data_IF_815435173212
#
_entry.id   IF_815435173212
#
_cell.length_a   1.000
_cell.length_b   1.000
_cell.length_c   1.000
_cell.angle_alpha   90.00
_cell.angle_beta   90.00
_cell.angle_gamma   90.00
#
_symmetry.space_group_name_H-M   'P 1'
#
loop_
_entity.id
_entity.type
_entity.pdbx_description
1 polymer ?
#
# COMPACT_ATOMS: atom_id res chain seq x y z
N UNK A 1 -23.29 -47.15 23.94
CA UNK A 1 -23.57 -46.45 22.45
C UNK A 1 -24.36 -45.22 22.55
N UNK A 2 -23.91 -43.73 22.06
CA UNK A 2 -22.66 -43.20 21.44
C UNK A 2 -23.35 -42.36 21.38
N UNK A 3 -22.40 -41.50 22.19
CA UNK A 3 -22.39 -39.36 22.34
C UNK A 3 -22.53 -39.11 20.94
N UNK A 4 -23.40 -38.74 20.70
CA UNK A 4 -23.37 -38.16 19.25
C UNK A 4 -22.93 -36.16 19.69
N UNK A 5 -21.90 -36.31 20.33
CA UNK A 5 -21.05 -35.23 20.16
C UNK A 5 -21.69 -34.04 18.88
N UNK A 6 -22.20 -32.66 19.89
CA UNK A 6 -22.64 -31.65 18.98
C UNK A 6 -21.21 -31.33 18.35
N UNK A 7 -21.00 -31.67 17.34
CA UNK A 7 -20.18 -31.02 16.50
C UNK A 7 -20.88 -29.56 15.56
N UNK A 8 -21.23 -28.27 16.60
CA UNK A 8 -21.36 -27.32 16.20
C UNK A 8 -20.70 -26.92 14.83
N UNK A 9 -21.27 -26.98 13.65
CA UNK A 9 -20.51 -26.41 12.02
C UNK A 9 -19.81 -25.34 12.87
N UNK A 10 -17.97 -25.41 12.39
CA UNK A 10 -17.46 -24.26 12.56
C UNK A 10 -17.58 -23.23 11.67
N UNK A 11 -18.84 -22.47 11.81
CA UNK A 11 -18.91 -21.25 10.66
C UNK A 11 -17.34 -20.78 10.19
N UNK A 12 -16.82 -21.04 8.77
CA UNK A 12 -15.71 -20.92 8.71
C UNK A 12 -16.13 -18.93 8.33
N UNK A 13 -15.27 -18.63 9.69
CA UNK A 13 -15.07 -16.90 9.00
C UNK A 13 -14.95 -16.70 7.61
N UNK A 14 -16.14 -15.33 7.39
CA UNK A 14 -15.74 -15.26 6.41
C UNK A 14 -14.78 -13.85 5.99
N UNK A 15 -14.33 -14.35 4.59
CA UNK A 15 -13.66 -13.08 4.11
C UNK A 15 -12.82 -11.60 5.01
N UNK A 16 -13.85 -11.32 5.32
CA UNK A 16 -14.31 -10.19 5.97
C UNK A 16 -13.92 -10.14 7.72
N UNK A 17 -13.84 -11.55 7.87
CA UNK A 17 -13.44 -11.28 9.61
C UNK A 17 -12.24 -11.56 9.65
N UNK A 18 -11.75 -12.60 8.72
CA UNK A 18 -9.92 -12.90 8.35
C UNK A 18 -9.47 -11.55 8.48
N UNK A 19 -10.29 -10.33 7.77
CA UNK A 19 -9.48 -9.32 7.40
C UNK A 19 -9.15 -8.23 8.54
N UNK A 20 -10.20 -8.48 9.17
CA UNK A 20 -10.57 -7.99 10.33
C UNK A 20 -9.58 -8.21 11.55
N UNK A 21 -9.26 -9.73 11.67
CA UNK A 21 -8.29 -10.71 12.65
C UNK A 21 -6.58 -10.28 12.04
N UNK A 22 -6.59 -10.29 10.64
CA UNK A 22 -5.28 -9.53 10.30
C UNK A 22 -5.25 -8.01 10.74
N UNK A 23 -6.03 -6.98 10.61
CA UNK A 23 -5.89 -5.97 11.03
C UNK A 23 -5.46 -5.53 12.73
N UNK A 24 -6.40 -6.61 13.11
CA UNK A 24 -5.88 -6.67 14.69
C UNK A 24 -4.83 -7.08 15.49
N UNK A 25 -4.02 -8.08 14.87
CA UNK A 25 -3.18 -8.43 15.24
C UNK A 25 -1.95 -7.28 14.77
N UNK A 26 -1.98 -7.09 13.26
CA UNK A 26 -0.84 -6.08 12.96
C UNK A 26 -0.63 -4.78 13.69
N UNK A 27 -2.31 -4.34 14.29
CA UNK A 27 -2.09 -3.15 15.39
C UNK A 27 -1.65 -3.46 16.42
N UNK A 28 -1.75 -5.01 16.95
CA UNK A 28 -0.87 -5.39 18.40
C UNK A 28 0.75 -5.62 17.88
N UNK A 29 1.70 -5.52 17.04
CA UNK A 29 2.67 -5.69 16.36
C UNK A 29 2.67 -7.54 16.64
N UNK A 30 1.88 -8.40 16.30
CA UNK A 30 1.66 -9.87 16.18
C UNK A 30 1.84 -9.96 14.41
N UNK A 31 2.73 -10.36 14.12
CA UNK A 31 2.65 -9.87 12.42
C UNK A 31 2.37 -11.40 12.43
N UNK A 32 2.82 -12.46 12.99
CA UNK A 32 3.09 -13.75 12.56
C UNK A 32 1.31 -14.15 12.19
N UNK A 33 0.38 -13.70 13.49
CA UNK A 33 -0.08 -14.20 13.88
C UNK A 33 -1.56 -13.23 12.45
N UNK A 34 -1.05 -12.03 12.27
CA UNK A 34 -1.63 -11.50 11.35
C UNK A 34 -1.04 -12.27 9.82
N UNK A 35 -0.26 -12.26 9.25
CA UNK A 35 -0.34 -13.17 8.38
C UNK A 35 -0.88 -14.29 7.82
N UNK A 36 -0.95 -14.93 9.23
CA UNK A 36 -1.96 -16.31 9.37
C UNK A 36 -3.52 -15.91 9.10
N UNK A 37 -3.70 -15.00 9.84
CA UNK A 37 -5.32 -14.52 9.29
C UNK A 37 -5.16 -14.19 8.34
N UNK A 38 -4.31 -13.23 7.55
CA UNK A 38 -4.52 -12.90 5.72
C UNK A 38 -4.16 -14.30 5.39
N UNK A 39 -4.18 -15.26 5.49
CA UNK A 39 -3.90 -16.30 4.70
C UNK A 39 -5.00 -17.69 4.28
N UNK A 40 -5.96 -17.42 5.45
CA UNK A 40 -6.72 -17.83 5.80
C UNK A 40 -7.90 -17.59 4.38
N UNK A 41 -7.94 -16.10 4.35
CA UNK A 41 -8.88 -15.34 2.94
C UNK A 41 -8.83 -16.15 1.57
N UNK A 42 -9.81 -16.29 1.72
CA UNK A 42 -10.20 -17.04 -0.03
C UNK A 42 -10.00 -15.99 -1.38
N UNK A 43 -10.94 -14.78 -1.13
CA UNK A 43 -10.60 -13.96 -2.02
C UNK A 43 -9.05 -13.41 -2.26
N UNK A 44 -8.42 -13.98 -3.49
CA UNK A 44 -7.48 -13.46 -3.24
C UNK A 44 -7.12 -11.65 -3.63
N UNK A 45 -7.84 -10.90 -3.75
CA UNK A 45 -7.80 -9.65 -3.72
C UNK A 45 -8.04 -9.48 -2.66
N UNK A 46 -8.79 -9.81 -1.56
CA UNK A 46 -9.11 -9.35 -0.12
C UNK A 46 -8.16 -9.72 0.11
N UNK A 47 -7.51 -10.86 0.22
CA UNK A 47 -6.39 -11.57 0.85
C UNK A 47 -5.20 -10.71 0.58
N UNK A 48 -4.37 -9.86 -0.74
CA UNK A 48 -3.75 -8.98 -0.71
C UNK A 48 -3.83 -7.69 -0.34
N UNK A 49 -4.61 -7.10 0.05
CA UNK A 49 -5.26 -6.25 0.60
C UNK A 49 -5.03 -6.16 2.20
N UNK A 50 -5.36 -6.94 2.64
CA UNK A 50 -5.03 -7.31 4.27
C UNK A 50 -3.69 -7.63 4.23
N UNK A 51 -2.56 -7.98 4.11
CA UNK A 51 -0.79 -8.76 3.55
C UNK A 51 -0.79 -6.77 3.41
N UNK A 52 -1.27 -6.30 2.38
CA UNK A 52 -0.78 -4.74 2.22
C UNK A 52 -0.99 -3.81 3.58
N UNK A 53 -1.61 -3.91 4.37
CA UNK A 53 -2.14 -3.06 5.78
C UNK A 53 -1.44 -3.90 6.53
N UNK A 54 -0.69 -5.49 6.75
CA UNK A 54 0.26 -5.83 7.69
C UNK A 54 1.40 -5.11 7.10
N UNK A 55 1.75 -4.89 5.49
CA UNK A 55 3.37 -4.21 5.24
C UNK A 55 3.21 -2.66 5.99
N UNK A 56 1.99 -2.16 5.67
CA UNK A 56 2.30 -0.74 5.90
C UNK A 56 2.15 -0.76 7.59
N UNK A 57 2.16 -1.38 8.48
CA UNK A 57 1.94 -1.47 9.99
C UNK A 57 3.45 -2.45 10.36
N UNK A 58 4.35 -3.08 9.49
CA UNK A 58 5.75 -3.28 9.32
C UNK A 58 6.47 -2.43 9.45
N UNK A 59 6.23 -1.39 8.24
CA UNK A 59 6.91 -0.13 8.01
C UNK A 59 6.72 0.68 9.00
N UNK A 60 5.72 1.42 9.50
CA UNK A 60 5.30 2.31 10.76
C UNK A 60 6.02 1.26 11.65
N UNK A 61 6.10 0.26 12.42
CA UNK A 61 7.17 -0.58 13.66
C UNK A 61 8.21 -0.55 13.24
N UNK A 62 9.29 0.12 11.58
CA UNK A 62 10.35 0.42 11.29
C UNK A 62 11.20 -1.00 11.05
N UNK A 63 10.26 -1.93 11.16
CA UNK A 63 10.96 -3.68 10.29
C UNK A 63 10.56 -3.29 8.60
N UNK A 64 11.29 -2.35 8.38
CA UNK A 64 11.80 -2.50 6.81
C UNK A 64 12.14 -3.35 5.70
N UNK A 65 12.87 -4.52 6.14
CA UNK A 65 13.45 -5.64 5.52
C UNK A 65 12.10 -6.51 5.32
N UNK A 66 11.65 -7.16 6.37
CA UNK A 66 10.08 -7.63 5.92
C UNK A 66 9.46 -7.01 5.27
N UNK A 67 9.00 -5.42 5.91
CA UNK A 67 7.98 -5.01 4.93
C UNK A 67 8.28 -4.80 3.37
N UNK A 68 9.30 -4.67 2.95
CA UNK A 68 9.88 -4.99 1.81
C UNK A 68 9.58 -6.14 1.05
N UNK A 69 10.34 -6.84 1.46
CA UNK A 69 10.03 -8.71 1.32
C UNK A 69 8.21 -9.36 1.02
N UNK A 70 7.54 -8.48 2.76
CA UNK A 70 5.68 -8.85 2.18
C UNK A 70 5.68 -7.94 0.86
N UNK A 71 5.94 -7.10 1.11
CA UNK A 71 5.25 -6.27 -0.17
C UNK A 71 5.46 -6.85 -1.70
N UNK A 72 6.78 -7.38 -1.84
CA UNK A 72 7.14 -8.17 -3.24
C UNK A 72 6.22 -9.53 -3.32
N UNK A 73 5.81 -9.89 -2.02
CA UNK A 73 5.20 -11.69 -2.17
C UNK A 73 3.75 -11.16 -2.42
N UNK A 74 2.65 -9.82 -2.87
CA UNK A 74 1.73 -9.45 -3.12
C UNK A 74 1.42 -9.64 -4.15
N UNK A 75 0.43 -10.48 -4.66
CA UNK A 75 -0.21 -10.92 -6.01
C UNK A 75 -1.01 -9.64 -7.14
N UNK A 76 -1.69 -9.15 -6.15
CA UNK A 76 -2.28 -7.98 -7.01
C UNK A 76 -1.23 -6.87 -7.19
N UNK A 77 -0.88 -6.46 -8.36
CA UNK A 77 -0.06 -5.16 -8.98
C UNK A 77 -0.61 -3.84 -8.18
N UNK A 78 -1.83 -3.70 -8.18
CA UNK A 78 -1.82 -2.49 -7.70
C UNK A 78 -1.73 -2.20 -6.23
N UNK A 79 -2.17 -3.26 -5.48
CA UNK A 79 -2.17 -3.35 -4.51
C UNK A 79 -0.74 -3.72 -3.61
N UNK A 80 0.24 -4.43 -4.60
CA UNK A 80 1.53 -4.49 -4.56
C UNK A 80 2.25 -3.31 -4.12
N UNK A 81 1.99 -2.54 -5.64
CA UNK A 81 2.72 -0.47 -5.51
C UNK A 81 1.91 -0.15 -4.59
N UNK A 82 0.77 0.00 -3.86
CA UNK A 82 0.26 0.59 -2.88
C UNK A 82 1.05 0.45 -1.35
N UNK A 83 1.37 -0.88 -1.45
CA UNK A 83 2.22 -1.34 0.13
C UNK A 83 3.72 -0.72 -0.41
N UNK A 84 4.08 -0.25 -1.27
CA UNK A 84 5.33 -0.36 -1.38
C UNK A 84 5.34 1.40 -1.47
N UNK A 85 4.56 2.17 -1.57
CA UNK A 85 4.50 3.59 -1.76
C UNK A 85 4.14 3.61 0.07
N UNK A 86 3.20 2.50 0.56
CA UNK A 86 3.19 3.01 2.05
C UNK A 86 4.32 2.87 2.68
N UNK A 87 5.30 1.82 2.36
CA UNK A 87 7.01 1.71 2.78
C UNK A 87 7.36 3.06 2.61
N UNK A 88 7.29 3.75 1.22
CA UNK A 88 8.66 4.79 0.63
C UNK A 88 8.02 5.96 1.80
N UNK A 89 6.23 6.11 1.93
CA UNK A 89 5.97 6.98 2.86
C UNK A 89 6.27 7.34 4.22
N UNK A 90 7.19 6.39 4.64
CA UNK A 90 7.38 6.42 6.26
C UNK A 90 8.67 6.96 6.43
N UNK A 91 9.45 5.80 5.43
CA UNK A 91 11.17 5.77 5.51
C UNK A 91 11.22 7.01 4.57
N UNK A 92 10.70 8.00 3.70
CA UNK A 92 11.06 9.11 2.85
C UNK A 92 11.76 8.53 1.84
N UNK A 93 12.65 7.67 1.73
CA UNK A 93 13.79 6.91 1.16
C UNK A 93 13.15 7.02 -0.18
N UNK A 94 14.42 7.20 -1.25
CA UNK A 94 14.54 7.64 -2.64
C UNK A 94 14.15 5.94 -2.76
N UNK A 95 15.11 4.86 -2.65
CA UNK A 95 15.28 3.51 -3.02
C UNK A 95 13.40 3.33 -2.69
N UNK A 96 13.12 3.09 -1.73
CA UNK A 96 11.76 2.97 -1.40
C UNK A 96 10.79 3.33 -2.72
N UNK A 97 10.89 5.08 -3.07
CA UNK A 97 10.07 5.25 -4.09
C UNK A 97 10.44 4.46 -5.31
N UNK A 98 11.79 3.79 -5.41
CA UNK A 98 12.06 3.48 -6.74
C UNK A 98 11.08 2.05 -6.77
N UNK A 99 11.39 1.48 -5.74
CA UNK A 99 10.88 0.38 -5.53
C UNK A 99 8.96 0.58 -5.75
N UNK A 100 8.88 1.47 -5.66
CA UNK A 100 7.49 1.82 -5.39
C UNK A 100 7.30 2.01 -7.34
N UNK A 101 8.03 2.28 -7.90
CA UNK A 101 7.60 2.79 -9.31
C UNK A 101 8.23 1.33 -10.03
N UNK A 102 8.71 0.65 -9.95
CA UNK A 102 9.04 -0.59 -10.24
C UNK A 102 7.54 -1.88 -10.09
N UNK A 103 7.17 -1.45 -9.45
CA UNK A 103 5.94 -2.33 -8.95
C UNK A 103 5.15 -1.74 -9.57
N UNK A 104 4.68 -0.20 -9.74
CA UNK A 104 3.62 0.32 -10.51
C UNK A 104 3.89 -0.07 -11.78
N UNK A 105 4.69 -0.29 -12.74
CA UNK A 105 4.85 -0.66 -14.20
C UNK A 105 3.95 -1.75 -14.31
N UNK A 106 3.81 -3.03 -13.61
CA UNK A 106 3.34 -3.70 -13.54
C UNK A 106 1.65 -3.51 -13.44
N UNK A 107 1.72 -2.28 -13.18
CA UNK A 107 -0.14 -1.94 -13.46
C UNK A 107 -1.17 -1.52 -14.81
N UNK A 108 -1.84 -1.83 -14.91
CA UNK A 108 -2.37 -1.61 -16.31
C UNK A 108 -4.09 -1.40 -16.19
N UNK A 109 -4.77 -0.68 -16.96
CA UNK A 109 -6.03 -0.86 -17.23
C UNK A 109 -6.65 0.25 -15.94
N UNK A 110 -7.98 0.70 -15.84
CA UNK A 110 -8.45 1.41 -15.08
C UNK A 110 -7.83 1.88 -13.38
N UNK A 111 -6.99 1.04 -13.15
CA UNK A 111 -6.60 1.74 -11.77
C UNK A 111 -4.72 2.20 -11.88
N UNK A 112 -4.49 2.52 -13.38
CA UNK A 112 -3.11 2.98 -13.41
C UNK A 112 -3.06 4.30 -13.34
N UNK A 113 -3.69 5.03 -13.46
CA UNK A 113 -3.47 6.85 -13.39
C UNK A 113 -3.75 7.31 -12.19
N UNK A 114 -4.80 6.22 -11.25
CA UNK A 114 -5.01 6.56 -10.12
C UNK A 114 -3.63 6.10 -8.91
N UNK A 115 -3.17 5.39 -9.15
CA UNK A 115 -1.50 4.91 -9.08
C UNK A 115 -0.48 5.88 -9.16
N UNK A 116 -0.33 6.14 -10.52
CA UNK A 116 0.53 6.95 -10.95
C UNK A 116 0.39 8.56 -10.02
N UNK A 117 -0.97 9.05 -9.91
CA UNK A 117 -1.30 10.22 -8.88
C UNK A 117 -0.76 10.24 -8.01
N UNK A 118 -1.38 9.06 -6.86
CA UNK A 118 -0.57 8.72 -5.46
C UNK A 118 0.79 8.61 -5.66
N UNK A 119 1.53 8.16 -6.37
CA UNK A 119 2.79 7.93 -6.42
C UNK A 119 3.53 9.60 -6.39
N UNK A 120 3.22 10.36 -7.40
CA UNK A 120 3.43 11.72 -7.42
C UNK A 120 3.30 12.54 -6.74
N UNK A 121 1.57 12.51 -5.96
CA UNK A 121 1.39 13.28 -4.82
C UNK A 121 2.41 12.96 -3.44
N UNK A 122 2.72 11.73 -3.25
CA UNK A 122 3.68 11.06 -2.10
C UNK A 122 5.14 11.67 -2.56
N UNK A 123 5.47 11.79 -3.59
CA UNK A 123 7.06 12.15 -3.69
C UNK A 123 6.72 13.49 -4.22
N UNK A 124 5.84 14.26 -4.31
CA UNK A 124 5.72 15.83 -3.88
C UNK A 124 5.49 15.91 -2.54
N UNK A 125 5.05 15.54 -1.55
CA UNK A 125 5.01 15.10 0.11
C UNK A 125 6.12 15.17 0.34
N UNK A 126 7.49 14.23 -0.20
CA UNK A 126 8.03 14.08 -0.30
C UNK A 126 9.47 14.52 -0.60
N UNK A 127 8.94 15.88 -1.27
CA UNK A 127 9.67 16.92 -1.63
C UNK A 127 10.81 16.57 -2.74
N UNK A 128 10.67 15.33 -3.14
CA UNK A 128 11.32 14.71 -4.61
C UNK A 128 10.58 15.36 -5.76
N UNK A 129 10.16 16.99 -6.14
CA UNK A 129 9.42 17.10 -6.77
C UNK A 129 9.82 17.01 -8.30
N UNK A 130 10.93 16.40 -8.60
CA UNK A 130 11.55 16.20 -10.26
C UNK A 130 10.69 14.86 -10.73
N UNK A 131 11.26 13.70 -9.63
CA UNK A 131 10.51 12.33 -9.49
C UNK A 131 9.08 12.64 -9.59
N UNK A 132 8.38 12.93 -8.62
CA UNK A 132 6.88 13.63 -8.55
C UNK A 132 6.12 14.67 -10.31
N UNK A 133 7.23 15.10 -10.82
CA UNK A 133 6.76 15.92 -12.06
C UNK A 133 6.87 14.37 -13.07
N UNK A 134 7.88 13.74 -13.56
CA UNK A 134 8.01 12.39 -14.32
C UNK A 134 6.82 11.93 -14.44
N UNK A 135 6.63 11.35 -12.54
CA UNK A 135 5.18 10.32 -12.37
C UNK A 135 4.44 10.62 -12.82
N UNK A 136 3.62 12.19 -13.00
CA UNK A 136 2.47 12.62 -13.09
C UNK A 136 2.36 13.05 -14.53
N UNK A 137 3.35 13.32 -15.34
CA UNK A 137 3.67 13.09 -17.11
C UNK A 137 3.25 11.97 -17.31
N UNK A 138 3.35 10.58 -16.82
CA UNK A 138 3.29 9.52 -17.60
C UNK A 138 1.55 8.99 -17.06
N UNK A 139 0.62 9.58 -16.64
CA UNK A 139 -0.68 9.84 -16.22
C UNK A 139 -1.40 10.63 -17.26
N UNK A 140 -2.45 9.58 -18.29
CA UNK A 140 -3.02 10.60 -19.44
C UNK A 140 -3.99 11.75 -19.55
N UNK A 141 -3.98 12.67 -20.63
CA UNK A 141 -4.11 13.90 -20.51
C UNK A 141 -5.38 14.09 -20.04
N UNK A 142 -6.54 13.52 -20.02
CA UNK A 142 -7.57 13.36 -19.11
C UNK A 142 -7.47 13.38 -17.72
N UNK A 143 -6.74 13.03 -17.11
CA UNK A 143 -6.60 12.60 -15.30
C UNK A 143 -5.07 13.57 -15.25
N UNK A 144 -4.21 14.93 -15.78
CA UNK A 144 -3.06 15.06 -15.43
C UNK A 144 -3.03 16.24 -14.68
N UNK A 145 -4.93 16.73 -14.74
CA UNK A 145 -4.90 17.94 -14.07
C UNK A 145 -4.73 18.47 -12.90
N UNK A 146 -5.15 17.32 -11.78
CA UNK A 146 -5.30 17.11 -10.09
C UNK A 146 -3.85 17.19 -9.73
N UNK A 147 -2.76 15.93 -10.28
CA UNK A 147 -1.76 15.79 -9.92
C UNK A 147 -0.67 16.77 -10.01
N UNK A 148 -0.88 17.52 -11.02
CA UNK A 148 0.00 18.77 -11.63
C UNK A 148 -0.13 19.71 -10.72
N UNK A 149 -1.22 20.50 -10.44
CA UNK A 149 -1.63 21.39 -9.64
C UNK A 149 -1.30 21.09 -8.39
N UNK A 150 -1.63 19.80 -7.10
CA UNK A 150 -0.70 19.71 -6.19
C UNK A 150 0.32 20.01 -6.04
N UNK A 151 1.29 19.39 -7.51
CA UNK A 151 2.43 19.76 -7.47
C UNK A 151 3.36 21.23 -7.68
N UNK A 152 2.31 21.97 -8.36
CA UNK A 152 2.46 23.60 -8.22
C UNK A 152 2.50 23.97 -7.20
N UNK A 153 1.20 23.63 -6.41
CA UNK A 153 1.02 24.47 -4.97
C UNK A 153 2.03 24.35 -4.04
N UNK A 154 2.66 22.70 -3.47
CA UNK A 154 3.57 22.69 -2.95
C UNK A 154 4.99 23.31 -3.23
N UNK A 155 5.18 23.37 -4.55
CA UNK A 155 6.56 24.19 -4.82
C UNK A 155 6.61 25.36 -4.26
N UNK A 156 5.08 26.53 -4.90
CA UNK A 156 4.98 27.82 -4.29
C UNK A 156 5.15 27.91 -3.15
N UNK A 157 4.32 26.84 -1.50
CA UNK A 157 4.22 27.04 -0.48
C UNK A 157 5.85 27.23 -0.28
N UNK A 158 6.73 25.90 -0.73
CA UNK A 158 8.16 26.30 -0.69
C UNK A 158 9.06 27.27 -0.64
N UNK A 159 8.73 28.17 -1.79
CA UNK A 159 9.32 28.72 -2.01
C UNK A 159 8.72 30.35 -1.69
N UNK A 160 7.83 30.27 -0.69
CA UNK A 160 7.37 31.36 0.30
C UNK A 160 7.46 31.50 1.69
N UNK A 161 8.12 30.00 1.91
CA UNK A 161 8.94 29.82 3.03
C UNK A 161 10.17 29.89 2.91
N UNK A 162 11.09 29.66 2.03
CA UNK A 162 12.44 29.66 2.06
C UNK A 162 13.12 30.65 1.59
N UNK A 163 12.15 32.16 1.14
CA UNK A 163 12.47 33.51 0.11
C UNK A 163 11.99 34.41 1.34
N UNK A 164 12.32 34.02 2.53
CA UNK A 164 12.10 35.27 3.69
C UNK A 164 13.66 35.35 4.32
#
# INVERSE_FOLDING_TARGET
>A
MTGRRNQVPQLVPHDDEYALHAQRHARRFDFEAAFDAAQEIDDPRVRAGARAIIVKRLAEARNYPQAREEAFKISDPAIRTLAHLSIARVTGSTSDFAHTLSAAEAVSGRWRNAILQEIANSLAEAHCFLFAKSVAEKIDDQEKSSATRKLIDLKRQRSRILGR
#
